data_IF_637049059791
#
_entry.id   IF_637049059791
#
_cell.length_a   1.000
_cell.length_b   1.000
_cell.length_c   1.000
_cell.angle_alpha   90.00
_cell.angle_beta   90.00
_cell.angle_gamma   90.00
#
_symmetry.space_group_name_H-M   'P 1'
#
loop_
_entity.id
_entity.type
_entity.pdbx_description
1 polymer ?
#
# COMPACT_ATOMS: atom_id res chain seq x y z
N UNK A 1 -15.49 2.65 7.66
CA UNK A 1 -14.58 3.08 6.93
C UNK A 1 -14.53 3.05 5.27
N UNK A 2 -13.53 3.77 4.84
CA UNK A 2 -13.48 4.27 3.66
C UNK A 2 -12.53 3.57 2.56
N UNK A 3 -12.90 2.70 1.62
CA UNK A 3 -11.56 1.73 0.94
C UNK A 3 -11.46 2.37 -0.53
N UNK A 4 -9.83 2.45 -0.57
CA UNK A 4 -9.66 3.30 -1.87
C UNK A 4 -8.92 2.38 -2.43
N UNK A 5 -9.10 2.32 -3.88
CA UNK A 5 -8.10 1.51 -5.20
C UNK A 5 -7.44 2.17 -5.87
N UNK A 6 -6.23 1.88 -6.05
CA UNK A 6 -5.31 2.24 -6.87
C UNK A 6 -4.94 1.17 -7.75
N UNK A 7 -4.57 0.84 -9.12
CA UNK A 7 -4.55 -0.35 -9.96
C UNK A 7 -3.03 0.68 -11.00
N UNK A 8 -2.31 -0.28 -11.20
CA UNK A 8 -1.33 -0.02 -11.89
C UNK A 8 -0.29 -0.85 -12.18
N UNK A 9 0.81 -0.84 -12.89
CA UNK A 9 1.96 -1.43 -13.38
C UNK A 9 3.23 -0.98 -12.84
N UNK A 10 4.44 -2.13 -12.59
CA UNK A 10 5.92 -1.68 -12.22
C UNK A 10 6.83 -2.31 -12.84
N UNK A 11 7.50 -1.20 -13.58
CA UNK A 11 8.02 -1.91 -14.94
C UNK A 11 9.96 -1.19 -14.22
N UNK A 12 10.22 -0.42 -14.02
CA UNK A 12 11.66 0.29 -13.60
C UNK A 12 12.08 -0.78 -13.15
N UNK A 13 12.64 -1.43 -12.01
CA UNK A 13 13.08 -2.40 -11.28
C UNK A 13 12.73 -3.73 -11.02
N UNK A 14 13.59 -4.70 -11.43
CA UNK A 14 13.43 -6.36 -11.06
C UNK A 14 12.55 -6.57 -9.69
N UNK A 15 12.75 -5.61 -8.73
CA UNK A 15 12.22 -6.12 -7.69
C UNK A 15 11.03 -4.94 -7.29
N UNK A 16 9.99 -4.22 -7.26
CA UNK A 16 9.43 -3.39 -6.14
C UNK A 16 9.64 -3.20 -4.64
N UNK A 17 10.57 -1.84 -4.02
CA UNK A 17 11.43 -2.24 -2.64
C UNK A 17 10.14 -1.58 -1.94
N UNK A 18 10.10 -2.32 -0.83
CA UNK A 18 9.21 -2.04 -0.02
C UNK A 18 9.09 -0.80 0.52
N UNK A 19 10.23 0.01 0.90
CA UNK A 19 10.34 1.28 0.83
C UNK A 19 9.12 2.59 -0.09
N UNK A 20 9.54 1.77 -1.17
CA UNK A 20 8.60 2.11 -2.10
C UNK A 20 6.95 2.10 -2.39
N UNK A 21 7.02 0.87 -1.67
CA UNK A 21 5.62 0.21 -1.83
C UNK A 21 5.00 1.25 -0.49
N UNK A 22 5.50 1.65 0.14
CA UNK A 22 5.32 2.35 1.89
C UNK A 22 4.93 3.77 1.03
N UNK A 23 6.20 4.37 0.74
CA UNK A 23 5.99 5.70 -0.05
C UNK A 23 4.99 6.10 -0.93
N UNK A 24 4.44 4.93 -1.52
CA UNK A 24 3.12 5.44 -2.48
C UNK A 24 2.13 5.28 -0.98
N UNK A 25 1.74 4.71 -0.39
CA UNK A 25 0.78 4.57 0.87
C UNK A 25 0.78 5.30 1.15
N UNK A 26 1.94 6.27 1.80
CA UNK A 26 1.94 7.97 2.67
C UNK A 26 1.82 8.80 1.58
N UNK A 27 2.13 8.61 -0.05
CA UNK A 27 1.95 9.83 -0.56
C UNK A 27 0.24 9.88 -1.10
N UNK A 28 -0.31 8.77 -1.27
CA UNK A 28 -2.33 8.38 -1.19
C UNK A 28 -2.65 8.90 -0.03
N UNK A 29 -2.29 8.50 1.20
CA UNK A 29 -3.23 9.06 1.80
C UNK A 29 -2.74 10.60 2.03
N UNK A 30 -1.93 11.44 2.07
CA UNK A 30 -1.48 12.63 1.67
C UNK A 30 -2.43 13.19 0.59
N UNK A 31 -2.47 13.02 -0.45
CA UNK A 31 -3.08 13.94 -1.38
C UNK A 31 -4.52 13.44 -1.99
N UNK A 32 -5.07 12.03 -1.23
CA UNK A 32 -5.98 11.25 -2.23
C UNK A 32 -7.11 11.62 -0.78
N UNK A 33 -6.35 11.56 0.58
CA UNK A 33 -7.18 11.16 1.95
C UNK A 33 -7.10 12.27 2.48
N UNK A 34 -5.99 13.53 2.54
CA UNK A 34 -5.68 14.04 3.20
C UNK A 34 -5.41 14.22 4.42
N UNK A 35 -4.73 12.86 5.01
CA UNK A 35 -4.31 12.32 6.37
C UNK A 35 -2.39 12.69 6.09
N UNK A 36 -2.45 13.06 7.35
CA UNK A 36 -0.65 12.87 7.78
C UNK A 36 -0.52 11.80 8.56
N UNK A 37 0.71 11.35 8.30
CA UNK A 37 1.20 9.86 8.65
C UNK A 37 2.62 9.68 9.11
N UNK A 38 2.76 11.09 9.26
CA UNK A 38 4.29 11.04 10.19
C UNK A 38 4.48 10.59 11.24
N UNK A 39 5.52 10.43 11.65
CA UNK A 39 5.95 10.23 12.96
C UNK A 39 5.02 8.81 14.33
N UNK A 40 5.20 8.05 13.13
CA UNK A 40 4.45 6.79 13.09
C UNK A 40 5.04 5.81 12.66
N UNK A 41 5.14 4.55 13.20
CA UNK A 41 6.24 3.47 12.84
C UNK A 41 5.05 2.44 12.42
N UNK A 42 4.76 2.11 11.02
CA UNK A 42 3.98 1.34 10.41
C UNK A 42 4.43 -0.37 10.56
N UNK A 43 3.45 -1.11 10.55
CA UNK A 43 3.47 -2.97 10.80
C UNK A 43 3.24 -2.93 9.84
N UNK A 44 4.24 -3.86 9.32
CA UNK A 44 4.57 -4.22 7.47
C UNK A 44 4.70 -5.72 7.77
N UNK A 45 3.96 -6.45 6.91
CA UNK A 45 4.20 -7.89 6.18
C UNK A 45 4.87 -7.73 4.88
N UNK A 46 5.20 -8.42 4.66
CA UNK A 46 5.83 -8.94 3.28
C UNK A 46 5.47 -10.21 2.99
N UNK A 47 4.83 -10.50 1.87
CA UNK A 47 4.10 -11.77 1.46
C UNK A 47 4.78 -12.79 0.14
N UNK A 48 5.06 -11.43 -0.58
CA UNK A 48 5.25 -12.14 -2.24
C UNK A 48 6.37 -10.58 -2.67
N UNK A 49 7.46 -10.70 -3.83
CA UNK A 49 7.68 -9.77 -4.07
C UNK A 49 6.81 -9.19 -5.34
N UNK A 50 6.83 -7.74 -5.89
CA UNK A 50 6.43 -7.23 -6.69
C UNK A 50 7.03 -7.28 -7.96
N UNK A 51 7.16 -7.47 -8.78
CA UNK A 51 8.28 -8.20 -9.94
C UNK A 51 7.64 -6.87 -11.42
N UNK A 52 8.21 -6.73 -12.36
CA UNK A 52 7.92 -6.51 -13.46
C UNK A 52 6.73 -6.38 -14.20
N UNK A 53 5.58 -5.30 -14.52
CA UNK A 53 5.34 -5.74 -15.32
C UNK A 53 3.81 -6.59 -14.55
N UNK A 54 4.10 -6.54 -13.30
CA UNK A 54 3.00 -6.91 -12.27
C UNK A 54 2.06 -6.02 -12.61
N UNK A 55 0.86 -6.63 -12.52
CA UNK A 55 -0.36 -5.84 -12.18
C UNK A 55 -0.97 -5.43 -11.08
N UNK A 56 -0.62 -4.48 -10.29
CA UNK A 56 -1.03 -4.53 -8.89
C UNK A 56 -2.28 -3.76 -8.64
N UNK A 57 -2.90 -3.89 -7.61
CA UNK A 57 -3.64 -3.64 -7.04
C UNK A 57 -3.60 -2.56 -5.37
N UNK A 58 -3.64 -0.97 -5.18
CA UNK A 58 -3.48 -1.08 -3.72
C UNK A 58 -4.48 -1.04 -3.40
N UNK A 59 -5.00 -1.16 -2.18
CA UNK A 59 -6.14 -0.97 -1.61
C UNK A 59 -5.92 -0.39 -0.33
N UNK A 60 -6.92 0.44 0.18
CA UNK A 60 -6.43 1.39 1.26
C UNK A 60 -7.66 1.59 1.81
N UNK A 61 -7.51 1.71 3.59
CA UNK A 61 -9.02 1.31 4.28
C UNK A 61 -8.23 2.53 5.17
N UNK A 62 -9.39 3.59 5.40
CA UNK A 62 -9.00 4.31 6.97
C UNK A 62 -10.13 4.26 7.46
N UNK A 63 -9.84 3.77 9.07
CA UNK A 63 -10.71 3.36 10.11
C UNK A 63 -10.54 4.54 10.95
N UNK A 64 -12.00 5.63 10.79
CA UNK A 64 -11.74 6.79 11.85
C UNK A 64 -11.43 6.54 13.57
N UNK A 65 -12.52 5.31 13.22
CA UNK A 65 -12.50 5.08 14.78
C UNK A 65 -11.78 4.34 15.07
N UNK A 66 -10.84 3.72 14.46
CA UNK A 66 -9.51 2.72 15.32
C UNK A 66 -8.47 3.81 15.19
N UNK A 67 -8.16 4.78 14.58
CA UNK A 67 -7.68 5.97 13.95
C UNK A 67 -6.23 5.64 13.43
N UNK A 68 -6.83 4.90 12.59
CA UNK A 68 -5.74 3.85 11.42
C UNK A 68 -5.70 3.82 10.13
N UNK A 69 -4.82 3.75 9.34
CA UNK A 69 -5.12 3.07 8.34
C UNK A 69 -4.36 1.85 7.30
N UNK A 70 -5.48 0.98 6.93
CA UNK A 70 -4.35 -0.66 6.64
C UNK A 70 -4.29 -0.09 5.25
N UNK A 71 -3.46 -0.77 4.62
CA UNK A 71 -2.91 -1.47 3.14
C UNK A 71 -2.75 -2.64 2.44
N UNK A 72 -3.43 -2.74 1.20
CA UNK A 72 -2.60 -4.23 0.82
C UNK A 72 -2.69 -3.71 -0.59
N UNK A 73 -1.32 -4.58 -1.30
CA UNK A 73 -0.92 -4.58 -2.33
C UNK A 73 -1.05 -6.15 -2.65
N UNK A 74 -2.18 -6.24 -3.49
CA UNK A 74 -2.40 -7.38 -4.56
C UNK A 74 -1.73 -7.44 -6.06
N UNK A 75 -0.90 -8.80 -6.26
CA UNK A 75 -0.99 -9.02 -7.71
C UNK A 75 -1.73 -9.72 -8.45
N UNK A 76 -2.66 -9.04 -9.39
CA UNK A 76 -3.92 -9.81 -10.08
C UNK A 76 -3.47 -10.98 -10.83
N UNK A 77 -2.07 -10.73 -11.88
CA UNK A 77 -2.44 -11.87 -13.09
C UNK A 77 -1.36 -12.91 -11.41
N UNK A 78 -1.03 -12.97 -10.70
CA UNK A 78 -0.66 -14.08 -10.33
C UNK A 78 -1.86 -14.59 -8.80
N UNK A 79 -2.99 -13.47 -8.76
CA UNK A 79 -4.06 -13.87 -7.37
C UNK A 79 -3.10 -13.85 -6.19
N UNK A 80 -2.38 -13.20 -6.12
CA UNK A 80 -1.34 -13.32 -4.75
C UNK A 80 -1.42 -11.62 -4.53
N UNK A 81 -1.41 -11.98 -2.71
CA UNK A 81 -0.82 -10.58 -1.89
C UNK A 81 0.27 -10.59 -1.47
N UNK A 82 0.79 -9.19 -2.13
CA UNK A 82 2.64 -8.78 -1.99
C UNK A 82 2.37 -8.62 -0.51
N UNK A 83 2.04 -7.53 0.11
CA UNK A 83 2.26 -6.73 1.18
C UNK A 83 0.83 -6.64 1.88
N UNK A 84 0.95 -6.10 3.16
CA UNK A 84 0.08 -5.27 3.90
C UNK A 84 0.40 -4.96 5.19
N UNK A 85 -0.29 -3.95 5.25
CA UNK A 85 0.36 -3.40 6.41
C UNK A 85 -1.03 -2.19 7.17
N UNK A 86 -0.11 -1.84 8.44
CA UNK A 86 -1.34 -0.96 9.02
C UNK A 86 -0.27 0.69 9.77
N UNK A 87 -1.18 1.34 9.58
CA UNK A 87 -0.47 2.93 10.25
C UNK A 87 -1.22 3.44 10.78
N UNK A 88 -0.83 3.83 12.06
CA UNK A 88 -1.73 4.25 13.28
C UNK A 88 -1.27 6.21 12.72
N UNK A 89 -2.34 6.37 13.13
CA UNK A 89 -2.59 8.07 12.60
C UNK A 89 -2.10 8.92 14.64
#
# INVERSE_FOLDING_TARGET
PDLFYFKGHFEEQPILPGVVQLGWVYDFCKEVLNLELSGNIPTIKFTAPILPKDEIVLKVVHNPLKNNVNFEYDILNTMSKASSGRIKL
#
